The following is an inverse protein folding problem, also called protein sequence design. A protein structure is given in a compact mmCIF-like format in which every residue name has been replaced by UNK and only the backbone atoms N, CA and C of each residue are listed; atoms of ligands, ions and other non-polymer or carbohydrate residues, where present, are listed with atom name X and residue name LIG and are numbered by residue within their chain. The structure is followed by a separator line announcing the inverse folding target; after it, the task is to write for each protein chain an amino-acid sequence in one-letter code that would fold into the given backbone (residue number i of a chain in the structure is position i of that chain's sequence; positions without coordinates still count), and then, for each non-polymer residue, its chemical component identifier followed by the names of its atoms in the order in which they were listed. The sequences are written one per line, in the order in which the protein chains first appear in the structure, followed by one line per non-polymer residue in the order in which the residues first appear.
data_IF_915399556875
#
_entry.id   IF_915399556875
#
_cell.length_a   1.000
_cell.length_b   1.000
_cell.length_c   1.000
_cell.angle_alpha   90.00
_cell.angle_beta   90.00
_cell.angle_gamma   90.00
#
_symmetry.space_group_name_H-M   'P 1'
#
loop_
_entity.id
_entity.type
_entity.pdbx_description
1 polymer ?
#
# COMPACT_ATOMS: atom_id res chain seq x y z
N UNK A 1 4.43 -8.68 39.66
CA UNK A 1 4.15 -7.52 40.32
C UNK A 1 3.07 -7.20 39.41
N UNK A 2 1.74 -7.64 39.18
CA UNK A 2 0.35 -7.66 38.47
C UNK A 2 -0.68 -7.63 39.16
N UNK A 3 -0.30 -7.39 40.10
CA UNK A 3 -1.87 -7.54 40.93
C UNK A 3 -2.20 -6.44 41.56
N UNK A 4 -1.72 -5.16 41.69
CA UNK A 4 -1.83 -3.63 41.77
C UNK A 4 -2.96 -3.35 40.83
N UNK A 5 -3.13 -3.23 39.57
CA UNK A 5 -3.88 -2.72 38.54
C UNK A 5 -5.38 -2.87 38.07
N UNK A 6 -5.77 -3.83 39.14
CA UNK A 6 -7.34 -4.55 38.72
C UNK A 6 -7.99 -3.61 40.21
N UNK A 7 -7.77 -3.65 41.29
CA UNK A 7 -8.24 -2.11 42.18
C UNK A 7 -8.60 -0.88 41.75
N UNK A 8 -8.05 -0.43 41.04
CA UNK A 8 -8.05 1.19 40.58
C UNK A 8 -9.07 1.38 39.27
N UNK A 9 -9.74 0.32 38.40
CA UNK A 9 -10.43 1.01 37.73
C UNK A 9 -11.68 1.98 38.27
N UNK A 10 -12.07 2.73 37.52
CA UNK A 10 -12.97 3.56 38.02
C UNK A 10 -14.03 3.23 37.80
N UNK A 11 -14.55 2.15 37.07
CA UNK A 11 -15.74 1.38 37.40
C UNK A 11 -15.86 0.58 38.30
N UNK A 12 -14.94 0.19 39.12
CA UNK A 12 -15.14 -1.15 40.07
C UNK A 12 -15.25 -0.03 41.35
N UNK A 13 -14.35 1.37 41.76
CA UNK A 13 -15.03 2.08 42.72
C UNK A 13 -16.39 2.69 42.94
N UNK A 14 -16.81 2.64 41.74
CA UNK A 14 -18.24 3.66 41.57
C UNK A 14 -19.39 2.25 41.98
N UNK A 15 -18.80 0.83 41.52
CA UNK A 15 -19.56 -0.13 41.55
C UNK A 15 -19.74 -0.34 42.92
N UNK A 16 -18.67 -0.16 43.65
CA UNK A 16 -18.40 -0.38 45.70
C UNK A 16 -19.09 1.05 46.06
N UNK A 17 -18.33 1.97 45.30
CA UNK A 17 -19.42 3.71 45.93
C UNK A 17 -21.24 3.43 45.79
N UNK A 18 -21.24 2.28 45.07
CA UNK A 18 -23.40 2.54 44.70
C UNK A 18 -23.42 1.14 45.93
N UNK A 19 -22.92 0.17 45.86
CA UNK A 19 -23.18 -1.32 46.92
C UNK A 19 -23.27 -0.47 48.38
N UNK A 20 -22.30 0.51 48.62
CA UNK A 20 -21.99 0.82 50.09
C UNK A 20 -23.12 2.17 50.38
N UNK A 21 -23.44 2.30 49.07
CA UNK A 21 -24.74 3.73 49.08
C UNK A 21 -25.97 3.25 49.45
N UNK A 22 -25.70 2.07 48.80
CA UNK A 22 -27.93 1.21 49.28
C UNK A 22 -27.72 0.64 50.33
N UNK A 23 -26.91 -0.06 50.79
CA UNK A 23 -26.27 -0.69 52.06
C UNK A 23 -26.55 0.25 52.91
N UNK A 24 -25.73 1.36 52.87
CA UNK A 24 -26.19 2.97 54.24
C UNK A 24 -27.56 3.21 53.74
N UNK A 25 -28.62 3.58 52.68
CA UNK A 25 -29.68 3.99 52.88
C UNK A 25 -30.77 2.60 53.48
N UNK A 26 -30.70 1.21 53.30
CA UNK A 26 -30.64 0.03 53.86
C UNK A 26 -31.28 -0.09 55.46
N UNK A 27 -30.04 0.39 55.89
CA UNK A 27 -29.26 0.32 57.06
C UNK A 27 -30.24 1.38 58.29
N UNK A 28 -30.03 2.89 57.22
CA UNK A 28 -30.91 4.13 57.69
C UNK A 28 -32.74 3.75 58.30
N UNK A 29 -33.01 2.66 56.93
CA UNK A 29 -34.46 2.46 56.88
C UNK A 29 -34.90 1.77 58.02
N UNK A 30 -33.76 0.39 58.28
CA UNK A 30 -33.65 -0.25 59.37
C UNK A 30 -33.98 -0.16 60.69
N UNK A 31 -32.84 1.01 60.71
CA UNK A 31 -32.74 1.69 62.57
C UNK A 31 -34.03 2.19 62.99
N UNK A 32 -34.67 3.28 62.07
CA UNK A 32 -35.65 4.13 62.45
C UNK A 32 -36.93 3.95 61.94
N UNK A 33 -37.85 3.19 62.54
CA UNK A 33 -39.40 2.90 62.86
C UNK A 33 -40.29 3.80 62.84
N UNK A 34 -39.66 4.92 62.64
CA UNK A 34 -40.34 6.22 62.62
C UNK A 34 -40.65 7.23 61.33
N UNK A 35 -39.84 6.30 60.15
CA UNK A 35 -40.27 7.14 58.57
C UNK A 35 -41.45 7.65 58.39
N UNK A 36 -41.73 8.59 57.80
CA UNK A 36 -43.10 9.28 57.59
C UNK A 36 -43.14 8.91 55.99
N UNK A 37 -44.28 8.72 55.31
CA UNK A 37 -44.75 8.48 54.38
C UNK A 37 -43.78 9.46 53.06
N UNK A 38 -43.91 10.82 53.41
CA UNK A 38 -43.11 12.25 53.03
C UNK A 38 -41.54 11.71 53.14
N UNK A 39 -40.85 11.48 53.89
CA UNK A 39 -39.66 11.10 53.55
C UNK A 39 -39.36 9.70 52.90
N UNK A 40 -39.85 8.81 52.68
CA UNK A 40 -39.50 7.73 51.44
C UNK A 40 -40.35 8.39 50.29
N UNK A 41 -41.03 8.89 49.94
CA UNK A 41 -40.80 9.34 48.57
C UNK A 41 -39.97 10.58 48.56
N UNK A 42 -39.55 11.17 49.62
CA UNK A 42 -37.71 12.29 49.15
C UNK A 42 -36.96 10.87 48.61
N UNK A 43 -36.92 9.97 49.31
CA UNK A 43 -35.48 9.46 49.08
C UNK A 43 -36.16 8.36 47.96
N UNK A 44 -37.61 7.92 47.32
CA UNK A 44 -37.45 7.55 46.07
C UNK A 44 -37.07 8.15 45.19
N UNK A 45 -37.67 10.00 45.51
CA UNK A 45 -37.07 10.54 44.29
C UNK A 45 -35.68 10.80 44.20
N UNK A 46 -34.69 11.25 45.25
CA UNK A 46 -33.35 11.06 44.89
C UNK A 46 -32.80 10.04 44.69
N UNK A 47 -33.04 8.39 44.98
CA UNK A 47 -32.55 7.26 44.46
C UNK A 47 -32.96 7.24 43.30
N UNK A 48 -33.88 7.53 42.73
CA UNK A 48 -34.71 8.18 41.38
C UNK A 48 -33.39 8.85 40.27
N UNK A 49 -33.66 10.01 40.59
CA UNK A 49 -32.43 11.08 40.25
C UNK A 49 -31.40 10.35 39.96
N UNK A 50 -30.92 10.11 41.22
CA UNK A 50 -29.20 9.13 41.37
C UNK A 50 -29.26 8.19 40.16
N UNK A 51 -30.03 7.01 40.21
CA UNK A 51 -30.29 6.37 38.92
C UNK A 51 -29.88 6.50 37.89
N UNK A 52 -31.05 7.64 37.46
CA UNK A 52 -30.71 8.60 36.02
C UNK A 52 -29.61 9.03 35.87
N UNK A 53 -28.86 9.68 36.65
CA UNK A 53 -27.58 10.18 36.57
C UNK A 53 -26.73 9.11 35.80
N UNK A 54 -26.46 8.27 37.09
CA UNK A 54 -25.77 6.46 36.81
C UNK A 54 -25.78 5.95 35.43
N UNK A 55 -26.92 6.09 35.37
CA UNK A 55 -27.40 5.03 33.80
C UNK A 55 -26.50 6.17 32.42
N UNK A 56 -26.72 7.58 32.77
CA UNK A 56 -26.15 8.82 31.53
C UNK A 56 -24.78 8.85 31.87
N UNK A 57 -23.97 8.42 33.06
CA UNK A 57 -22.54 8.37 33.27
C UNK A 57 -21.92 6.99 32.57
N UNK A 58 -22.80 6.21 32.89
CA UNK A 58 -22.89 4.26 32.31
C UNK A 58 -22.61 4.49 30.69
N UNK A 59 -23.38 5.32 29.95
CA UNK A 59 -23.73 5.44 28.68
C UNK A 59 -22.55 5.95 28.36
N UNK A 60 -21.97 7.43 28.72
CA UNK A 60 -21.24 8.09 28.34
C UNK A 60 -19.33 6.79 28.45
N UNK A 61 -19.76 6.34 29.32
CA UNK A 61 -17.90 5.64 29.83
C UNK A 61 -18.03 4.50 28.42
N UNK A 62 -19.15 3.94 28.23
CA UNK A 62 -19.89 3.16 27.04
C UNK A 62 -19.07 3.45 25.83
N UNK A 63 -19.55 4.83 25.70
CA UNK A 63 -19.14 5.34 24.33
C UNK A 63 -17.71 5.56 24.11
N UNK A 64 -17.11 6.04 25.15
CA UNK A 64 -15.44 6.32 25.03
C UNK A 64 -14.70 4.58 25.30
N UNK A 65 -15.19 3.96 25.58
CA UNK A 65 -14.70 2.27 25.65
C UNK A 65 -14.48 2.49 24.41
N UNK A 66 -16.30 2.27 23.69
CA UNK A 66 -16.29 1.60 22.19
C UNK A 66 -15.18 2.39 21.33
N UNK A 67 -15.19 3.25 21.41
CA UNK A 67 -14.18 4.30 20.74
C UNK A 67 -12.83 4.10 20.69
N UNK A 68 -12.46 3.95 22.21
CA UNK A 68 -11.11 3.18 22.43
C UNK A 68 -10.96 1.49 21.65
N UNK A 69 -11.31 0.86 21.59
CA UNK A 69 -11.60 -0.31 21.15
C UNK A 69 -11.87 -0.64 19.65
N UNK A 70 -12.56 0.48 19.04
CA UNK A 70 -12.41 0.74 17.67
C UNK A 70 -11.20 0.86 17.18
N UNK A 71 -10.74 2.07 17.67
CA UNK A 71 -9.32 2.81 17.27
C UNK A 71 -8.27 2.00 17.19
N UNK A 72 -8.05 1.36 18.54
CA UNK A 72 -7.09 -0.11 18.94
C UNK A 72 -7.44 -1.42 17.63
N UNK A 73 -8.51 -1.43 17.20
CA UNK A 73 -9.10 -2.27 16.21
C UNK A 73 -8.24 -2.08 14.66
N UNK A 74 -8.81 -0.34 14.34
CA UNK A 74 -7.95 0.46 13.54
C UNK A 74 -6.41 0.36 13.07
N UNK A 75 -6.08 0.48 14.04
CA UNK A 75 -4.57 0.21 14.36
C UNK A 75 -3.57 -1.28 14.03
N UNK A 76 -4.31 -1.81 14.94
CA UNK A 76 -4.21 -4.03 14.50
C UNK A 76 -4.21 -3.75 13.52
N UNK A 77 -5.44 -3.72 12.92
CA UNK A 77 -5.06 -3.84 10.93
C UNK A 77 -4.42 -3.27 10.63
N UNK A 78 -3.86 -1.95 10.98
CA UNK A 78 -3.26 -1.31 9.98
C UNK A 78 -1.86 -1.87 10.09
N UNK A 79 -1.18 -2.51 11.15
CA UNK A 79 -0.20 -3.47 11.12
C UNK A 79 -0.35 -4.53 10.65
N UNK A 80 -1.64 -5.13 10.51
CA UNK A 80 -1.38 -6.29 9.84
C UNK A 80 -1.22 -6.17 8.26
N UNK A 81 -1.90 -5.19 7.52
CA UNK A 81 -1.72 -4.54 6.01
C UNK A 81 -0.54 -4.14 5.94
N UNK A 82 0.73 -3.63 7.29
CA UNK A 82 1.85 -3.77 6.83
C UNK A 82 2.80 -5.22 6.56
N UNK A 83 2.03 -5.76 7.70
CA UNK A 83 2.74 -7.18 7.21
C UNK A 83 2.62 -7.78 6.18
N UNK A 84 1.15 -7.59 5.43
CA UNK A 84 0.75 -8.05 4.04
C UNK A 84 1.66 -7.55 3.02
N UNK A 85 1.70 -6.05 2.77
CA UNK A 85 2.52 -5.12 2.24
C UNK A 85 4.33 -5.95 1.82
N UNK A 86 4.53 -6.41 3.16
CA UNK A 86 6.21 -7.23 3.42
C UNK A 86 5.83 -8.24 2.60
N UNK A 87 4.78 -8.93 2.14
CA UNK A 87 4.70 -10.19 1.48
C UNK A 87 4.43 -9.66 -0.27
N UNK A 88 4.07 -8.35 -0.43
CA UNK A 88 3.87 -8.07 -1.80
C UNK A 88 5.13 -7.28 -1.87
N UNK A 89 6.27 -7.13 -1.60
CA UNK A 89 7.53 -6.68 -2.19
C UNK A 89 8.28 -7.46 -2.32
N UNK A 90 8.35 -9.08 -1.40
CA UNK A 90 8.98 -9.93 -1.78
C UNK A 90 9.38 -10.71 -3.44
N UNK A 91 7.93 -10.65 -3.52
CA UNK A 91 7.76 -11.52 -4.91
C UNK A 91 7.92 -11.25 -6.44
N UNK A 92 8.24 -9.61 -6.47
CA UNK A 92 7.60 -8.95 -7.99
C UNK A 92 8.14 -7.87 -8.69
N UNK A 93 8.49 -6.77 -7.53
CA UNK A 93 8.98 -5.69 -8.60
C UNK A 93 9.71 -6.19 -9.34
N UNK A 94 10.51 -6.75 -9.33
CA UNK A 94 11.77 -7.34 -10.10
C UNK A 94 11.49 -8.12 -11.14
N UNK A 95 10.29 -8.52 -11.46
CA UNK A 95 10.11 -9.05 -12.96
C UNK A 95 9.27 -8.02 -13.59
N UNK A 96 8.33 -6.83 -13.19
CA UNK A 96 8.01 -5.92 -13.98
C UNK A 96 9.33 -5.14 -14.41
N UNK A 97 9.67 -4.52 -13.66
CA UNK A 97 11.34 -3.74 -13.99
C UNK A 97 12.09 -4.51 -15.04
N UNK A 98 12.34 -5.79 -15.22
CA UNK A 98 13.07 -6.53 -16.42
C UNK A 98 11.82 -6.14 -17.67
N UNK A 99 10.80 -6.34 -17.49
CA UNK A 99 9.40 -6.18 -18.55
C UNK A 99 9.86 -4.60 -19.05
N UNK A 100 9.97 -3.67 -18.21
CA UNK A 100 10.26 -1.88 -18.63
C UNK A 100 11.27 -1.93 -19.59
N UNK A 101 10.78 -1.82 -20.74
CA UNK A 101 11.67 -0.96 -21.69
C UNK A 101 12.76 0.54 -21.13
N UNK A 102 13.90 0.81 -21.02
CA UNK A 102 15.12 1.03 -20.72
C UNK A 102 14.27 2.69 -20.85
N UNK A 103 14.06 3.27 -22.18
CA UNK A 103 13.50 4.06 -21.93
C UNK A 103 12.26 4.30 -21.28
N UNK A 104 10.99 3.37 -20.54
CA UNK A 104 9.61 3.51 -20.42
C UNK A 104 10.77 3.91 -18.91
N UNK A 105 11.53 3.26 -18.07
CA UNK A 105 12.28 3.31 -17.01
C UNK A 105 13.23 4.75 -16.61
N UNK A 106 13.34 5.61 -17.39
CA UNK A 106 13.86 6.65 -18.02
C UNK A 106 13.23 7.97 -17.45
N UNK A 107 11.82 7.46 -18.41
CA UNK A 107 10.59 8.70 -18.44
C UNK A 107 10.07 8.52 -16.68
N UNK A 108 10.10 7.08 -16.45
CA UNK A 108 9.46 6.93 -15.18
C UNK A 108 10.00 7.27 -14.11
N UNK A 109 11.74 7.39 -13.93
CA UNK A 109 12.44 8.14 -12.84
C UNK A 109 12.49 9.75 -13.15
N UNK A 110 12.04 10.21 -14.35
CA UNK A 110 12.14 11.78 -14.27
C UNK A 110 10.62 12.24 -13.63
N UNK A 111 9.74 11.12 -12.82
CA UNK A 111 8.90 11.35 -12.28
C UNK A 111 9.43 10.67 -10.92
N UNK A 112 10.35 10.79 -10.44
CA UNK A 112 10.97 10.47 -8.99
C UNK A 112 10.52 11.84 -7.85
N UNK A 113 10.99 13.17 -8.15
CA UNK A 113 11.46 13.58 -7.91
C UNK A 113 9.67 15.08 -7.27
N UNK A 114 8.44 14.16 -8.37
CA UNK A 114 7.03 14.67 -7.95
C UNK A 114 6.22 13.62 -8.64
N UNK A 115 6.12 12.43 -7.80
CA UNK A 115 4.89 11.93 -7.99
C UNK A 115 3.36 12.70 -7.96
N UNK A 116 3.35 12.99 -7.43
CA UNK A 116 2.05 14.08 -7.61
C UNK A 116 1.59 14.28 -9.05
N UNK A 117 2.37 13.96 -10.31
CA UNK A 117 2.12 14.52 -11.64
C UNK A 117 1.50 13.17 -12.01
N UNK A 118 1.47 12.39 -11.68
CA UNK A 118 0.28 10.69 -12.28
C UNK A 118 -0.50 10.60 -10.85
N UNK A 119 -1.96 11.07 -11.79
CA UNK A 119 -3.15 10.99 -10.54
C UNK A 119 -3.81 10.23 -10.58
N UNK A 120 -4.38 9.91 -12.53
CA UNK A 120 -5.49 9.65 -13.12
C UNK A 120 -4.95 8.18 -13.74
N UNK A 121 -3.97 7.22 -14.08
CA UNK A 121 -3.29 6.96 -14.59
C UNK A 121 -4.59 6.04 -15.51
N UNK A 122 -5.18 7.19 -16.75
CA UNK A 122 -5.29 6.68 -17.94
C UNK A 122 -4.33 6.94 -19.32
N UNK A 123 -4.85 6.64 -20.58
CA UNK A 123 -3.86 6.86 -21.55
C UNK A 123 -3.96 8.46 -22.08
N UNK A 124 -5.51 9.18 -21.11
CA UNK A 124 -4.93 10.41 -21.61
C UNK A 124 -4.05 11.24 -20.89
N UNK A 125 -3.87 10.99 -19.70
CA UNK A 125 -2.82 11.46 -18.81
C UNK A 125 -1.56 10.89 -19.26
N UNK A 126 -1.54 9.65 -19.78
CA UNK A 126 -0.28 8.86 -20.03
C UNK A 126 0.75 9.77 -21.77
N UNK A 127 -0.58 9.92 -22.39
CA UNK A 127 -0.31 10.81 -23.53
C UNK A 127 0.66 11.84 -22.99
N UNK A 128 -0.64 13.02 -22.06
CA UNK A 128 -0.22 14.08 -22.06
C UNK A 128 1.47 14.22 -21.17
N UNK A 129 1.85 13.22 -20.22
CA UNK A 129 2.99 12.94 -19.46
C UNK A 129 4.12 13.05 -19.65
N UNK A 130 3.64 11.71 -20.81
CA UNK A 130 4.78 10.93 -21.62
C UNK A 130 5.30 11.22 -23.01
N UNK A 131 3.96 11.76 -23.75
CA UNK A 131 4.05 11.98 -24.85
C UNK A 131 4.49 10.52 -26.02
N UNK A 132 3.66 9.50 -25.69
CA UNK A 132 3.81 8.12 -25.80
C UNK A 132 1.90 8.08 -26.83
N UNK A 133 1.91 7.57 -27.35
CA UNK A 133 0.99 6.83 -27.95
C UNK A 133 0.38 5.09 -27.64
N UNK A 134 -0.58 5.22 -27.76
CA UNK A 134 -1.22 3.59 -27.09
C UNK A 134 -0.14 2.30 -27.32
N UNK A 135 -0.42 2.09 -28.93
CA UNK A 135 0.10 1.25 -29.65
C UNK A 135 2.05 1.21 -29.97
N UNK A 136 2.57 2.70 -29.65
CA UNK A 136 4.17 2.25 -29.40
C UNK A 136 3.98 1.85 -28.09
N UNK A 137 3.25 1.80 -26.95
CA UNK A 137 3.38 1.80 -25.52
C UNK A 137 3.52 -0.20 -25.41
N UNK A 138 2.30 -0.66 -26.36
CA UNK A 138 2.05 -1.69 -26.57
C UNK A 138 3.50 -2.53 -26.85
N UNK A 139 3.54 -1.97 -28.24
CA UNK A 139 4.89 -2.60 -28.23
C UNK A 139 5.91 -2.41 -27.65
N UNK A 140 6.26 -1.52 -26.40
CA UNK A 140 7.45 -1.44 -25.81
C UNK A 140 7.60 -2.05 -24.56
N UNK A 141 6.14 -2.92 -24.34
CA UNK A 141 5.77 -3.93 -23.52
C UNK A 141 5.35 -5.40 -24.00
N UNK A 142 5.33 -5.35 -25.15
CA UNK A 142 5.81 -6.74 -25.21
C UNK A 142 7.19 -7.75 -24.48
N UNK A 143 6.89 -8.54 -24.30
CA UNK A 143 7.76 -9.47 -23.59
C UNK A 143 8.85 -9.85 -25.20
N UNK A 144 7.90 -10.30 -25.83
CA UNK A 144 8.63 -11.21 -27.28
C UNK A 144 9.57 -9.68 -27.95
N UNK A 145 9.57 -8.72 -27.58
CA UNK A 145 10.78 -7.88 -27.64
C UNK A 145 12.21 -7.81 -26.67
N UNK A 146 11.99 -8.61 -25.92
CA UNK A 146 12.72 -8.81 -24.68
C UNK A 146 14.07 -9.81 -25.13
N UNK A 147 15.02 -9.34 -24.62
CA UNK A 147 16.23 -10.45 -25.37
C UNK A 147 15.99 -11.53 -24.40
N UNK A 148 16.81 -12.43 -24.89
CA UNK A 148 16.50 -13.98 -24.01
C UNK A 148 16.98 -13.95 -22.48
N UNK A 149 18.23 -13.01 -22.19
CA UNK A 149 18.84 -12.75 -21.07
C UNK A 149 17.92 -12.56 -19.91
N UNK A 150 16.88 -11.75 -20.76
CA UNK A 150 15.74 -10.82 -19.98
C UNK A 150 14.70 -11.99 -19.67
N UNK A 151 13.93 -12.71 -20.31
CA UNK A 151 13.15 -13.89 -20.39
C UNK A 151 13.31 -14.76 -19.41
N UNK A 152 14.78 -15.24 -19.47
CA UNK A 152 15.16 -16.17 -18.29
C UNK A 152 15.50 -15.88 -17.24
N UNK A 153 16.00 -14.38 -16.80
CA UNK A 153 15.71 -13.64 -15.20
C UNK A 153 14.46 -13.58 -14.76
N UNK A 154 13.71 -13.19 -16.08
CA UNK A 154 12.10 -13.02 -15.20
C UNK A 154 11.61 -14.30 -15.03
N UNK A 155 12.28 -15.64 -16.10
CA UNK A 155 11.34 -17.37 -15.66
C UNK A 155 12.06 -17.63 -14.54
N UNK A 156 13.40 -17.85 -14.29
CA UNK A 156 14.16 -18.09 -13.32
C UNK A 156 13.33 -17.84 -12.34
N UNK A 157 13.62 -16.46 -11.88
CA UNK A 157 12.45 -15.64 -11.12
C UNK A 157 11.29 -15.85 -10.21
N UNK A 158 10.63 -16.63 -11.24
CA UNK A 158 9.45 -17.03 -10.96
C UNK A 158 9.12 -18.53 -11.00
N UNK A 159 9.95 -19.01 -11.09
CA UNK A 159 9.82 -20.98 -11.11
C UNK A 159 10.69 -21.81 -10.52
N UNK A 160 12.04 -20.80 -10.33
CA UNK A 160 13.16 -22.07 -10.18
C UNK A 160 13.95 -22.72 -11.00
N UNK A 161 14.89 -22.59 -11.03
CA UNK A 161 16.48 -22.81 -12.65
C UNK A 161 16.00 -24.26 -12.32
N UNK A 162 16.02 -25.36 -11.30
CA UNK A 162 16.07 -26.89 -12.01
C UNK A 162 14.73 -27.28 -12.87
N UNK A 163 13.44 -26.90 -12.91
CA UNK A 163 12.76 -27.62 -13.29
C UNK A 163 12.97 -27.12 -14.91
N UNK A 164 13.78 -26.00 -15.38
CA UNK A 164 14.04 -25.49 -16.65
C UNK A 164 15.44 -25.72 -17.38
N UNK A 165 16.51 -26.55 -17.08
CA UNK A 165 17.60 -26.93 -17.13
C UNK A 165 17.89 -27.37 -18.40
N UNK A 166 17.02 -27.93 -19.20
CA UNK A 166 16.62 -29.10 -20.05
C UNK A 166 16.13 -27.74 -21.68
N UNK A 167 14.87 -26.98 -21.02
CA UNK A 167 14.68 -25.80 -21.69
C UNK A 167 15.77 -24.78 -22.16
N UNK A 168 16.31 -24.37 -21.00
CA UNK A 168 17.87 -23.41 -21.32
C UNK A 168 19.12 -24.29 -22.14
N UNK A 169 19.42 -25.47 -21.56
CA UNK A 169 20.58 -26.00 -22.86
C UNK A 169 19.78 -26.32 -24.06
N UNK A 170 18.27 -26.98 -24.69
CA UNK A 170 17.62 -26.62 -25.82
C UNK A 170 17.95 -25.43 -26.35
N UNK A 171 17.65 -24.03 -25.61
CA UNK A 171 17.73 -22.95 -26.73
C UNK A 171 19.66 -22.44 -26.77
N UNK A 172 20.22 -22.81 -25.80
CA UNK A 172 21.46 -22.75 -25.49
C UNK A 172 22.07 -23.29 -27.09
N UNK A 173 21.72 -24.21 -27.72
CA UNK A 173 22.28 -24.71 -29.10
C UNK A 173 22.47 -23.52 -30.17
N UNK A 174 21.32 -22.48 -30.01
CA UNK A 174 21.32 -21.42 -30.99
C UNK A 174 21.66 -19.87 -30.84
N UNK A 175 22.24 -19.77 -29.33
CA UNK A 175 22.83 -19.09 -28.76
C UNK A 175 21.29 -17.77 -28.44
N UNK A 176 20.17 -18.86 -28.10
CA UNK A 176 19.00 -18.06 -27.69
C UNK A 176 18.28 -17.14 -28.67
N UNK A 177 18.40 -17.50 -29.96
CA UNK A 177 17.87 -16.74 -31.05
C UNK A 177 17.24 -17.92 -31.95
N UNK A 178 16.45 -17.66 -32.43
CA UNK A 178 15.15 -17.99 -33.73
C UNK A 178 16.41 -18.11 -34.50
N UNK A 179 15.94 -18.78 -35.48
CA UNK A 179 16.35 -19.14 -37.12
C UNK A 179 15.91 -18.13 -37.68
N UNK A 180 16.91 -17.58 -38.55
CA UNK A 180 16.11 -16.60 -39.53
C UNK A 180 15.35 -17.40 -40.52
N UNK A 181 14.45 -16.89 -41.41
CA UNK A 181 13.76 -17.56 -42.29
C UNK A 181 14.20 -17.55 -43.64
N UNK A 182 15.66 -17.00 -43.56
CA UNK A 182 16.33 -17.21 -44.63
C UNK A 182 17.85 -18.45 -44.67
N UNK A 183 17.78 -18.35 -43.43
CA UNK A 183 18.34 -19.71 -43.10
C UNK A 183 17.42 -20.82 -43.06
N UNK A 184 16.36 -20.88 -42.70
CA UNK A 184 15.74 -22.31 -43.25
C UNK A 184 15.58 -22.69 -44.25
N UNK A 185 14.98 -21.47 -45.23
CA UNK A 185 14.72 -21.43 -46.68
C UNK A 185 15.66 -21.95 -47.52
N UNK A 186 16.87 -21.50 -47.05
CA UNK A 186 18.77 -22.18 -47.81
C UNK A 186 19.08 -22.82 -47.67
N UNK A 187 18.45 -24.37 -46.21
CA UNK A 187 19.07 -24.85 -45.92
C UNK A 187 18.49 -26.61 -46.71
N UNK A 188 19.38 -27.21 -47.28
CA UNK A 188 19.06 -28.15 -48.52
C UNK A 188 18.79 -29.59 -47.88
N UNK A 189 19.26 -29.82 -46.56
CA UNK A 189 18.81 -31.01 -45.98
C UNK A 189 17.87 -31.12 -45.26
N UNK A 190 16.37 -31.85 -45.21
CA UNK A 190 14.69 -31.70 -44.98
C UNK A 190 15.32 -31.56 -43.40
N UNK A 191 15.80 -32.70 -42.92
CA UNK A 191 16.01 -32.95 -41.62
C UNK A 191 16.63 -32.03 -40.55
N UNK A 192 17.23 -31.42 -41.02
CA UNK A 192 18.04 -29.84 -40.24
C UNK A 192 16.99 -28.63 -40.78
N UNK A 193 16.71 -28.64 -42.04
CA UNK A 193 15.36 -27.61 -42.16
C UNK A 193 14.17 -28.11 -40.77
N UNK A 194 13.91 -29.22 -40.81
CA UNK A 194 13.29 -29.67 -39.77
C UNK A 194 13.11 -29.12 -38.31
N UNK A 195 14.28 -29.41 -38.32
CA UNK A 195 14.86 -29.28 -36.84
C UNK A 195 14.93 -27.75 -36.64
N UNK A 196 15.58 -27.27 -37.20
CA UNK A 196 14.93 -25.42 -37.51
C UNK A 196 13.60 -25.17 -37.13
N UNK A 197 12.69 -25.33 -37.77
CA UNK A 197 11.69 -25.71 -37.71
C UNK A 197 10.87 -25.55 -36.60
N UNK A 198 11.28 -26.89 -36.02
CA UNK A 198 10.72 -27.27 -34.25
C UNK A 198 11.52 -26.62 -33.70
N UNK A 199 12.37 -25.84 -33.67
CA UNK A 199 13.17 -24.99 -32.79
C UNK A 199 12.62 -24.02 -32.34
N UNK A 200 12.38 -23.28 -33.79
CA UNK A 200 11.51 -21.57 -33.64
C UNK A 200 10.05 -21.81 -32.73
N UNK A 201 9.03 -23.21 -33.23
CA UNK A 201 8.11 -23.40 -32.85
C UNK A 201 8.34 -23.26 -31.20
N UNK A 202 9.32 -24.19 -30.75
CA UNK A 202 9.70 -24.21 -28.94
C UNK A 202 10.11 -23.22 -28.83
N UNK A 203 10.70 -21.99 -29.52
CA UNK A 203 11.12 -20.64 -28.85
C UNK A 203 9.78 -20.20 -28.66
N UNK A 204 9.22 -20.02 -29.55
CA UNK A 204 7.76 -19.10 -29.37
C UNK A 204 6.53 -19.58 -28.66
N UNK A 205 6.78 -20.80 -28.13
CA UNK A 205 6.05 -21.59 -27.39
C UNK A 205 6.36 -21.02 -26.21
N UNK A 206 7.75 -21.17 -25.57
CA UNK A 206 8.62 -21.08 -24.91
C UNK A 206 8.13 -19.05 -24.10
N UNK A 207 8.45 -18.31 -25.12
CA UNK A 207 8.42 -16.83 -24.85
C UNK A 207 6.46 -16.55 -24.75
N UNK A 208 5.74 -17.43 -25.02
CA UNK A 208 4.33 -17.45 -24.74
C UNK A 208 3.99 -17.82 -23.25
N UNK A 209 4.64 -18.68 -22.74
CA UNK A 209 4.60 -19.13 -21.83
C UNK A 209 5.21 -18.08 -20.35
N UNK A 210 6.35 -17.15 -20.55
CA UNK A 210 6.82 -16.82 -19.66
C UNK A 210 6.14 -14.96 -19.72
N UNK A 211 5.66 -14.97 -21.21
CA UNK A 211 4.32 -13.75 -20.59
C UNK A 211 3.55 -13.96 -20.49
N UNK A 212 2.76 -14.90 -20.40
CA UNK A 212 1.72 -15.49 -19.57
C UNK A 212 1.97 -15.66 -17.76
N UNK A 213 3.35 -16.21 -17.42
CA UNK A 213 3.48 -16.12 -15.94
C UNK A 213 3.45 -14.34 -15.45
N UNK A 214 4.61 -13.58 -16.59
CA UNK A 214 4.29 -12.55 -16.17
C UNK A 214 3.04 -11.66 -16.00
N UNK A 215 2.12 -11.80 -16.63
CA UNK A 215 1.14 -11.21 -17.22
C UNK A 215 0.36 -11.60 -15.60
N UNK A 216 0.42 -13.22 -15.35
CA UNK A 216 -0.33 -13.63 -14.24
C UNK A 216 0.32 -13.10 -12.84
N UNK A 217 0.93 -12.56 -13.00
CA UNK A 217 2.24 -12.45 -11.54
C UNK A 217 1.49 -10.53 -11.60
N UNK A 218 2.01 -10.34 -12.74
CA UNK A 218 1.39 -8.62 -12.54
C UNK A 218 0.28 -8.41 -11.86
N UNK A 219 -0.85 -9.03 -13.01
CA UNK A 219 -2.25 -8.93 -12.04
C UNK A 219 -2.86 -9.73 -10.78
N UNK A 220 -1.87 -10.00 -10.76
CA UNK A 220 -2.06 -11.12 -9.14
C UNK A 220 -1.69 -10.09 -7.77
N UNK A 221 -0.49 -9.00 -8.56
CA UNK A 221 -0.19 -8.42 -7.90
C UNK A 221 -0.65 -7.36 -7.72
N UNK A 222 -0.94 -5.98 -8.59
CA UNK A 222 -1.99 -5.35 -9.00
C UNK A 222 -3.59 -5.23 -7.84
N UNK A 223 -4.12 -6.45 -8.19
CA UNK A 223 -5.27 -7.03 -7.35
C UNK A 223 -5.11 -6.89 -5.88
N UNK A 224 -3.67 -7.43 -5.04
CA UNK A 224 -2.64 -7.40 -3.96
C UNK A 224 -3.11 -5.87 -3.56
N UNK A 225 -2.60 -5.12 -4.04
CA UNK A 225 -2.12 -3.67 -3.94
C UNK A 225 -3.32 -2.91 -3.93
N UNK A 226 -4.06 -3.49 -4.59
CA UNK A 226 -6.10 -3.28 -4.73
C UNK A 226 -6.94 -3.33 -3.79
N UNK A 227 -6.53 -4.48 -3.27
CA UNK A 227 -6.89 -5.28 -1.67
C UNK A 227 -6.57 -4.12 -0.77
N UNK A 228 -5.19 -4.23 -0.75
CA UNK A 228 -4.42 -3.59 0.50
C UNK A 228 -4.85 -1.81 0.79
N UNK A 229 -4.87 -1.41 -0.80
CA UNK A 229 -5.37 0.31 -0.91
C UNK A 229 -6.95 0.27 0.18
N UNK A 230 -7.69 -0.33 -0.66
CA UNK A 230 -9.03 -0.80 0.05
C UNK A 230 -9.25 -0.71 1.50
N UNK A 231 -8.39 -1.27 1.95
CA UNK A 231 -8.70 -1.45 3.69
C UNK A 231 -8.10 0.26 4.23
N UNK A 232 -7.19 0.77 3.87
CA UNK A 232 -7.18 1.92 4.34
C UNK A 232 -8.15 3.39 3.49
N UNK A 233 -8.19 3.34 1.75
CA UNK A 233 -9.80 4.17 1.22
C UNK A 233 -10.94 3.61 2.42
N UNK A 234 -11.31 2.34 2.63
CA UNK A 234 -12.12 2.00 3.33
C UNK A 234 -12.36 2.64 4.76
N UNK A 235 -11.29 3.58 4.74
CA UNK A 235 -10.97 4.00 6.50
C UNK A 235 -11.05 2.34 7.57
N UNK A 236 -10.97 1.29 6.84
CA UNK A 236 -11.03 -0.15 8.12
C UNK A 236 -9.16 -0.11 8.39
N UNK A 237 -8.60 0.31 7.92
CA UNK A 237 -7.24 0.57 8.56
C UNK A 237 -6.68 2.04 8.44
N UNK A 238 -5.80 2.45 9.21
CA UNK A 238 -5.34 4.24 9.46
C UNK A 238 -4.04 3.94 9.08
N UNK A 239 -4.09 4.67 7.47
CA UNK A 239 -2.84 4.66 6.68
C UNK A 239 -1.88 5.62 7.11
N UNK A 240 -2.46 6.59 7.87
CA UNK A 240 -0.90 7.50 8.51
C UNK A 240 -0.09 6.69 9.81
N UNK A 241 -0.66 5.29 9.95
CA UNK A 241 -0.16 4.38 10.93
C UNK A 241 1.15 3.88 10.15
N UNK A 242 0.75 3.35 8.91
CA UNK A 242 2.24 2.98 8.11
C UNK A 242 2.71 3.77 7.36
N UNK A 243 2.40 4.71 6.80
CA UNK A 243 2.71 5.99 5.71
C UNK A 243 4.51 6.25 6.02
N UNK A 244 4.91 6.30 6.92
CA UNK A 244 6.19 6.51 7.25
C UNK A 244 7.50 5.44 7.23
N UNK A 245 6.47 4.03 7.00
CA UNK A 245 7.21 3.35 6.54
C UNK A 245 7.39 2.81 5.70
N UNK A 246 6.13 2.37 4.70
CA UNK A 246 5.95 1.91 3.67
C UNK A 246 5.68 2.88 2.48
N UNK A 247 5.23 4.30 2.85
CA UNK A 247 5.15 4.93 1.46
C UNK A 247 6.52 5.28 0.28
N UNK A 248 7.34 5.32 0.87
CA UNK A 248 8.75 5.37 -0.56
C UNK A 248 8.36 3.92 -1.49
N UNK A 249 8.50 2.53 -0.89
CA UNK A 249 8.11 1.50 -1.66
C UNK A 249 7.12 1.36 -2.18
N UNK A 250 5.71 1.64 -1.76
CA UNK A 250 4.48 2.00 -2.14
C UNK A 250 4.05 2.25 -3.74
N UNK A 251 4.64 3.94 -3.48
CA UNK A 251 5.01 4.99 -4.64
C UNK A 251 5.74 4.32 -5.46
N UNK A 252 6.94 3.86 -5.55
CA UNK A 252 7.72 3.44 -6.58
C UNK A 252 6.93 2.24 -7.13
N UNK A 253 6.76 1.11 -6.28
CA UNK A 253 6.41 -0.32 -6.53
C UNK A 253 5.01 0.34 -7.93
N UNK A 254 3.74 0.97 -7.28
CA UNK A 254 2.84 1.76 -8.02
C UNK A 254 3.02 2.52 -9.24
N UNK A 255 3.85 3.28 -9.06
CA UNK A 255 4.68 4.09 -9.94
C UNK A 255 5.27 2.84 -11.39
N UNK A 256 6.50 1.61 -10.23
CA UNK A 256 6.54 0.74 -11.84
C UNK A 256 5.31 0.32 -12.93
N UNK A 257 3.99 0.04 -12.17
CA UNK A 257 2.92 -0.37 -12.73
C UNK A 257 2.14 0.42 -13.38
N UNK A 258 2.38 2.01 -13.68
CA UNK A 258 1.65 3.49 -14.35
C UNK A 258 0.76 2.56 -15.33
N UNK A 259 2.58 2.76 -16.40
CA UNK A 259 1.95 2.18 -17.79
C UNK A 259 0.72 1.00 -18.15
N UNK A 260 0.69 -0.40 -16.99
CA UNK A 260 -0.17 -0.80 -17.59
C UNK A 260 -1.22 -0.94 -16.72
N UNK A 261 -1.43 0.06 -15.67
CA UNK A 261 -2.61 0.63 -15.29
C UNK A 261 -3.12 1.21 -16.28
N UNK A 262 -2.94 1.98 -16.77
CA UNK A 262 -2.78 3.29 -18.23
C UNK A 262 -4.12 2.49 -19.33
N UNK A 263 -3.02 1.61 -19.54
CA UNK A 263 -3.73 0.55 -20.77
C UNK A 263 -4.66 0.03 -20.38
N UNK A 264 -4.59 -0.49 -19.12
CA UNK A 264 -5.98 -1.17 -18.53
C UNK A 264 -7.46 -0.46 -18.36
N UNK A 265 -6.78 0.94 -18.20
CA UNK A 265 -7.90 1.77 -17.96
C UNK A 265 -8.29 2.61 -19.47
N UNK A 266 -8.28 1.85 -20.35
CA UNK A 266 -8.56 2.61 -21.83
C UNK A 266 -9.54 3.68 -21.92
N UNK A 267 -9.81 4.61 -22.74
CA UNK A 267 -10.83 5.12 -22.77
C UNK A 267 -11.86 5.20 -23.09
N UNK A 268 -13.17 4.58 -22.03
CA UNK A 268 -14.23 4.42 -21.63
C UNK A 268 -14.66 3.27 -21.13
N UNK A 269 -14.15 2.76 -20.64
CA UNK A 269 -14.44 0.90 -19.65
C UNK A 269 -14.89 2.03 -18.66
N UNK A 270 -16.60 2.00 -18.72
CA UNK A 270 -17.52 2.27 -17.67
C UNK A 270 -16.70 2.63 -16.02
N UNK A 271 -16.10 1.14 -16.23
CA UNK A 271 -15.49 1.14 -14.81
C UNK A 271 -13.90 1.37 -14.26
N UNK A 272 -13.36 2.34 -14.51
CA UNK A 272 -11.69 2.06 -13.90
C UNK A 272 -11.44 0.92 -12.98
N UNK A 273 -10.03 0.55 -13.32
CA UNK A 273 -9.69 -0.36 -12.89
C UNK A 273 -8.49 0.00 -11.51
N UNK A 274 -8.53 -0.43 -10.37
CA UNK A 274 -7.31 -0.11 -9.35
C UNK A 274 -7.64 1.56 -8.42
N UNK A 275 -8.81 1.69 -8.59
CA UNK A 275 -9.41 2.48 -8.27
C UNK A 275 -8.86 3.00 -6.47
N UNK A 276 -8.92 1.64 -5.83
CA UNK A 276 -8.34 2.11 -4.58
C UNK A 276 -6.60 2.62 -4.59
N UNK A 277 -6.12 1.52 -5.36
CA UNK A 277 -4.83 1.68 -5.61
C UNK A 277 -4.47 3.12 -6.01
N UNK A 278 -5.05 3.94 -7.53
CA UNK A 278 -4.94 5.28 -7.79
C UNK A 278 -5.02 5.89 -6.67
N UNK A 279 -6.06 6.19 -5.93
CA UNK A 279 -6.44 6.99 -4.99
C UNK A 279 -5.43 6.87 -3.69
N UNK A 280 -5.22 5.70 -3.02
CA UNK A 280 -4.26 5.42 -2.33
C UNK A 280 -2.70 6.31 -2.51
N UNK A 281 -2.52 6.17 -3.73
CA UNK A 281 -1.68 6.42 -4.58
C UNK A 281 -1.23 8.19 -4.16
N UNK A 282 -2.77 8.72 -4.88
CA UNK A 282 -3.03 10.34 -4.84
C UNK A 282 -3.13 11.07 -3.50
N UNK A 283 -3.28 10.26 -2.31
CA UNK A 283 -3.32 10.95 -0.73
C UNK A 283 -1.44 10.37 -0.73
N UNK A 284 -1.30 9.50 -1.15
CA UNK A 284 0.47 9.50 -0.19
C UNK A 284 1.64 10.37 -1.13
N UNK A 285 0.92 10.16 -2.72
CA UNK A 285 2.10 11.42 -3.30
C UNK A 285 2.01 12.93 -3.03
N UNK A 286 0.78 13.18 -2.89
CA UNK A 286 0.43 14.68 -2.21
C UNK A 286 1.04 15.08 -0.68
N UNK A 287 1.22 13.94 -0.09
CA UNK A 287 1.75 14.00 1.36
C UNK A 287 3.29 13.76 1.38
N UNK A 288 3.84 13.34 -0.13
CA UNK A 288 5.23 13.16 -0.11
C UNK A 288 5.52 14.44 -0.56
N UNK A 289 5.31 14.81 -1.63
CA UNK A 289 5.42 16.17 -1.93
C UNK A 289 5.17 17.59 -1.16
N UNK A 290 4.21 17.46 -0.22
CA UNK A 290 4.42 18.51 0.54
C UNK A 290 5.24 18.59 1.91
N UNK A 291 6.11 17.41 2.09
CA UNK A 291 6.83 17.06 2.66
C UNK A 291 8.22 17.38 2.19
N UNK A 292 8.40 17.80 0.85
CA UNK A 292 9.62 17.68 -0.17
C UNK A 292 9.68 19.46 0.37
N UNK A 293 8.48 19.91 -0.34
CA UNK A 293 8.38 21.82 0.04
C UNK A 293 8.29 22.10 0.94
N UNK A 294 8.41 21.42 2.33
CA UNK A 294 8.59 22.33 3.30
C UNK A 294 9.74 21.67 4.26
N UNK A 295 10.77 20.75 3.75
CA UNK A 295 11.88 20.24 3.83
C UNK A 295 12.57 21.48 2.95
N UNK A 296 12.09 22.20 1.72
CA UNK A 296 12.96 22.65 0.60
C UNK A 296 12.98 23.78 1.30
N UNK A 297 12.07 24.68 1.88
CA UNK A 297 11.57 25.90 2.34
C UNK A 297 12.51 26.24 3.90
N UNK A 298 12.76 25.28 4.86
CA UNK A 298 13.48 24.83 5.85
C UNK A 298 15.10 25.14 5.65
N UNK A 299 15.41 24.50 4.57
CA UNK A 299 16.90 24.48 4.17
C UNK A 299 17.14 25.76 3.90
N UNK A 300 16.31 26.49 3.03
CA UNK A 300 16.35 28.23 2.71
C UNK A 300 16.89 28.85 3.54
N UNK A 301 15.99 28.45 4.78
CA UNK A 301 15.56 29.35 6.05
C UNK A 301 17.04 29.11 6.84
N UNK A 302 17.44 28.40 6.92
CA UNK A 302 18.55 27.68 7.53
C UNK A 302 19.84 28.49 6.31
N UNK A 303 19.80 28.54 5.48
CA UNK A 303 20.71 29.09 4.36
C UNK A 303 20.83 30.82 4.65
N UNK A 304 19.43 30.83 4.85
CA UNK A 304 19.67 32.84 4.95
C UNK A 304 20.13 33.03 5.94
N UNK A 305 19.53 32.57 7.15
CA UNK A 305 20.35 32.53 8.87
C UNK A 305 21.64 32.45 8.57
N UNK A 306 22.04 31.23 8.53
CA UNK A 306 23.91 30.92 7.97
C UNK A 306 24.35 32.18 7.56
N UNK A 307 23.84 32.84 6.06
CA UNK A 307 24.16 33.99 5.53
C UNK A 307 24.42 35.56 6.29
N UNK A 308 23.58 35.12 7.29
CA UNK A 308 23.16 36.69 7.47
C UNK A 308 24.28 36.09 9.44
N UNK A 309 24.40 35.20 9.53
CA UNK A 309 25.28 35.20 11.08
C UNK A 309 26.72 35.79 10.39
N UNK A 310 27.04 34.85 8.99
CA UNK A 310 28.84 35.17 8.82
C UNK A 310 29.08 37.05 8.35
N UNK A 311 27.65 37.40 8.17
CA UNK A 311 28.01 38.95 8.04
C UNK A 311 28.20 40.03 8.74
N UNK A 312 27.14 39.25 10.20
CA UNK A 312 27.54 39.98 11.49
C UNK A 312 29.30 39.41 12.22
N UNK A 313 29.42 38.37 12.25
CA UNK A 313 30.72 37.95 12.08
C UNK A 313 32.00 38.68 11.65
N UNK A 314 31.84 38.91 10.09
CA UNK A 314 33.05 39.66 9.42
C UNK A 314 32.87 41.18 9.85
N UNK A 315 31.25 41.86 10.09
CA UNK A 315 31.59 43.48 10.58
C UNK A 315 32.28 43.74 11.96
N UNK A 316 32.17 42.81 12.66
CA UNK A 316 32.84 42.56 13.92
C UNK A 316 33.95 42.56 14.25
N UNK A 317 34.76 41.86 12.47
CA UNK A 317 36.00 42.09 12.99
C UNK A 317 37.24 42.93 12.53
N UNK A 318 35.86 43.93 11.77
CA UNK A 318 36.98 45.14 10.99
C UNK A 318 36.65 46.30 11.54
N UNK A 319 36.11 46.24 12.94
CA UNK A 319 36.29 47.13 13.87
C UNK A 319 37.35 46.86 15.38
#
# INVERSE_FOLDING_TARGET
MKIKKILFKPRVILKIGIVLLILGIGIVVFINPKITCDMLEKLYYISFIGSLFFIVYQIYLSRQDMNFRFQYQIREKSVEMANEFSQIIKIIPRTIELTLNEELKKKLKACDDNYSKLKEFDIEEMQEVFQIEEKELEEKLDIGNLGFNEILNIFFYQNGIEEYKNKVKFFKKNNFLKYKKEEIENCQEEDKKAAMLFYNMEYENFIKEVAAECTRGRVALLNRLEWFSMNFITKIANEETVYQSLHQVYLKIVKLFYFHIAITNNNGAKDKYYCYTIELYNIWARRYQQHIELETEHKKEIKSKLKCNIVVETSDLTK
#
